data_IF_565030959929
#
_entry.id   IF_565030959929
#
_cell.length_a   1.000
_cell.length_b   1.000
_cell.length_c   1.000
_cell.angle_alpha   90.00
_cell.angle_beta   90.00
_cell.angle_gamma   90.00
#
_symmetry.space_group_name_H-M   'P 1'
#
loop_
_entity.id
_entity.type
_entity.pdbx_description
1 polymer ?
#
# COMPACT_ATOMS: atom_id res chain seq x y z
N UNK A 1 14.64 -16.09 6.64
CA UNK A 1 13.87 -14.45 6.28
C UNK A 1 13.52 -13.65 4.83
N UNK A 2 14.31 -14.66 4.04
CA UNK A 2 14.97 -13.85 2.59
C UNK A 2 13.82 -13.85 1.91
N UNK A 3 12.84 -15.42 1.98
CA UNK A 3 11.46 -15.05 1.19
C UNK A 3 10.41 -14.46 1.59
N UNK A 4 10.50 -13.82 2.98
CA UNK A 4 9.78 -13.08 3.45
C UNK A 4 9.70 -11.42 2.74
N UNK A 5 10.84 -11.71 2.72
CA UNK A 5 11.38 -9.80 2.13
C UNK A 5 11.24 -10.29 0.84
N UNK A 6 11.42 -10.54 -0.30
CA UNK A 6 11.08 -11.17 -1.50
C UNK A 6 9.54 -10.60 -1.75
N UNK A 7 8.82 -11.48 -1.11
CA UNK A 7 7.01 -11.51 -1.02
C UNK A 7 7.15 -9.99 -0.51
N UNK A 8 7.73 -9.54 0.68
CA UNK A 8 6.89 -7.86 0.59
C UNK A 8 7.55 -7.30 -0.25
N UNK A 9 8.95 -6.82 -0.46
CA UNK A 9 8.86 -6.50 -2.16
C UNK A 9 8.53 -6.22 -3.36
N UNK A 10 8.15 -7.25 -3.49
CA UNK A 10 6.81 -7.88 -4.57
C UNK A 10 5.19 -7.51 -4.15
N UNK A 11 4.83 -7.46 -3.05
CA UNK A 11 3.62 -6.63 -2.71
C UNK A 11 3.88 -5.29 -2.70
N UNK A 12 4.72 -4.73 -2.35
CA UNK A 12 5.23 -3.37 -2.15
C UNK A 12 5.13 -2.93 -3.59
N UNK A 13 6.06 -3.23 -4.76
CA UNK A 13 6.16 -2.93 -6.06
C UNK A 13 4.74 -2.78 -6.77
N UNK A 14 3.97 -4.09 -6.64
CA UNK A 14 2.50 -4.19 -7.33
C UNK A 14 1.24 -3.31 -6.69
N UNK A 15 1.36 -3.07 -5.31
CA UNK A 15 0.98 -2.28 -4.85
C UNK A 15 0.86 -0.57 -4.20
N UNK A 16 1.97 0.02 -4.27
CA UNK A 16 2.73 1.54 -3.71
C UNK A 16 1.93 2.26 -4.45
N UNK A 17 1.25 2.71 -5.59
CA UNK A 17 0.72 3.80 -6.36
C UNK A 17 -0.56 3.43 -6.60
N UNK A 18 -1.26 2.35 -5.75
CA UNK A 18 -2.67 2.82 -6.19
C UNK A 18 -3.48 3.77 -5.69
N UNK A 19 -4.58 4.27 -6.32
CA UNK A 19 -5.23 5.55 -6.71
C UNK A 19 -5.88 4.93 -5.64
N UNK A 20 -6.99 6.06 -4.92
CA UNK A 20 -8.20 6.67 -4.35
C UNK A 20 -9.21 5.88 -5.11
N UNK A 21 -9.84 4.72 -4.32
CA UNK A 21 -11.14 4.50 -4.70
C UNK A 21 -12.35 5.39 -5.14
N UNK A 22 -12.87 5.64 -6.25
CA UNK A 22 -14.02 6.08 -6.27
C UNK A 22 -15.21 5.81 -5.99
N UNK A 23 -16.40 5.96 -5.65
CA UNK A 23 -17.43 5.52 -6.10
C UNK A 23 -18.68 5.36 -7.25
N UNK A 24 -19.37 4.50 -8.07
CA UNK A 24 -19.78 4.70 -9.19
C UNK A 24 -20.17 6.47 -9.64
N UNK A 25 -20.48 7.07 -9.01
CA UNK A 25 -20.43 8.38 -8.93
C UNK A 25 -19.56 9.07 -9.35
N UNK A 26 -18.35 8.66 -9.31
CA UNK A 26 -16.78 9.45 -9.36
C UNK A 26 -16.14 10.15 -7.99
N UNK A 27 -17.07 10.01 -7.11
CA UNK A 27 -16.69 10.96 -5.82
C UNK A 27 -15.62 10.15 -5.07
N UNK A 28 -14.50 10.20 -4.25
CA UNK A 28 -13.54 9.82 -3.54
C UNK A 28 -14.11 9.26 -2.19
N UNK A 29 -13.73 7.86 -1.92
CA UNK A 29 -13.88 7.30 -1.00
C UNK A 29 -13.23 7.09 0.28
N UNK A 30 -13.71 7.24 1.41
CA UNK A 30 -12.90 7.27 2.99
C UNK A 30 -13.88 6.43 3.55
N UNK A 31 -12.64 6.09 4.46
CA UNK A 31 -13.51 5.13 5.96
C UNK A 31 -12.43 5.85 7.41
N UNK A 32 -13.29 5.75 8.60
CA UNK A 32 -12.92 5.97 9.59
C UNK A 32 -12.20 5.07 10.16
N UNK A 33 -11.39 5.66 10.92
CA UNK A 33 -10.15 4.12 11.22
C UNK A 33 -10.11 4.72 12.84
N UNK A 34 -10.86 4.05 13.99
CA UNK A 34 -10.06 4.21 15.27
C UNK A 34 -8.59 3.22 15.77
N UNK A 35 -8.18 4.68 16.28
CA UNK A 35 -6.67 3.99 16.82
C UNK A 35 -6.57 4.08 18.19
N UNK A 36 -6.56 2.94 18.38
CA UNK A 36 -6.32 2.50 19.79
C UNK A 36 -5.80 3.87 20.67
N UNK A 37 -4.77 4.67 20.37
CA UNK A 37 -4.30 5.97 20.50
C UNK A 37 -5.40 6.98 20.83
N UNK A 38 -6.66 7.15 20.42
CA UNK A 38 -7.62 7.76 20.28
C UNK A 38 -8.51 7.75 20.97
N UNK A 39 -8.48 6.44 22.09
CA UNK A 39 -9.71 5.69 23.05
C UNK A 39 -10.97 6.05 22.61
N UNK A 40 -11.29 6.28 21.67
CA UNK A 40 -12.26 5.84 20.66
C UNK A 40 -12.82 7.04 20.05
N UNK A 41 -12.30 7.53 19.76
CA UNK A 41 -11.59 9.22 18.65
C UNK A 41 -11.79 8.18 17.00
N UNK A 42 -11.97 9.09 16.76
CA UNK A 42 -11.54 8.73 14.92
C UNK A 42 -10.30 9.36 13.88
N UNK A 43 -9.88 8.82 12.87
CA UNK A 43 -9.14 9.41 11.87
C UNK A 43 -9.78 8.89 10.78
N UNK A 44 -10.09 9.90 9.60
CA UNK A 44 -10.31 9.80 8.37
C UNK A 44 -9.32 9.50 7.43
N UNK A 45 -9.33 8.10 6.90
CA UNK A 45 -7.89 7.28 5.84
C UNK A 45 -8.83 7.44 4.29
N UNK A 46 -8.08 7.91 3.01
CA UNK A 46 -8.16 7.38 2.05
C UNK A 46 -8.37 5.94 1.90
N UNK A 47 -9.70 5.59 1.23
CA UNK A 47 -9.59 4.06 0.61
C UNK A 47 -9.14 3.93 -0.50
N UNK A 48 -8.02 3.53 -0.97
CA UNK A 48 -7.08 2.64 -1.79
C UNK A 48 -8.21 1.76 -2.82
N UNK A 49 -8.14 1.76 -4.41
CA UNK A 49 -8.39 0.67 -4.94
C UNK A 49 -7.92 -0.93 -4.59
N UNK A 50 -8.71 -1.95 -4.88
CA UNK A 50 -8.18 -2.77 -4.18
C UNK A 50 -6.77 -3.23 -4.33
N UNK A 51 -6.55 -4.14 -3.38
CA UNK A 51 -4.83 -4.91 -3.55
C UNK A 51 -5.35 -5.85 -4.23
N UNK A 52 -4.08 -6.02 -5.43
CA UNK A 52 -3.86 -6.97 -6.11
C UNK A 52 -2.78 -7.54 -5.81
N UNK A 53 -2.90 -9.75 -5.94
CA UNK A 53 -2.15 -10.27 -5.28
C UNK A 53 -1.73 -11.31 -6.58
N UNK A 54 -1.44 -11.14 -7.56
CA UNK A 54 -1.39 -11.98 -8.60
C UNK A 54 0.17 -12.91 -8.29
N UNK A 55 1.38 -12.07 -8.33
CA UNK A 55 2.76 -12.67 -7.70
C UNK A 55 2.32 -13.63 -6.88
N UNK A 56 1.50 -14.12 -5.88
CA UNK A 56 1.23 -14.96 -4.41
C UNK A 56 0.27 -16.06 -5.43
N UNK A 57 -0.40 -15.67 -6.35
CA UNK A 57 -1.58 -16.64 -7.11
C UNK A 57 -0.27 -17.44 -7.85
N UNK A 58 0.25 -16.73 -8.34
CA UNK A 58 1.23 -17.32 -9.50
C UNK A 58 2.42 -18.48 -8.77
N UNK A 59 3.15 -17.98 -7.45
CA UNK A 59 3.72 -18.45 -6.74
C UNK A 59 3.01 -19.87 -5.88
N UNK A 60 1.68 -19.84 -5.53
CA UNK A 60 1.08 -20.57 -4.80
C UNK A 60 0.73 -21.53 -6.08
N UNK A 61 0.43 -21.51 -7.12
CA UNK A 61 0.39 -22.10 -8.35
C UNK A 61 1.30 -23.18 -8.46
N UNK A 62 2.60 -22.48 -8.83
CA UNK A 62 4.33 -22.53 -8.93
C UNK A 62 4.47 -24.29 -8.02
N UNK A 63 4.00 -23.76 -6.34
CA UNK A 63 4.30 -24.79 -5.47
C UNK A 63 3.32 -25.83 -5.31
N UNK A 64 2.34 -25.41 -5.57
CA UNK A 64 0.75 -26.89 -5.14
C UNK A 64 0.96 -27.39 -6.94
N UNK A 65 1.71 -27.31 -7.93
CA UNK A 65 1.69 -28.10 -9.27
C UNK A 65 2.91 -28.83 -9.27
N UNK A 66 3.99 -28.11 -8.72
CA UNK A 66 5.69 -28.59 -9.05
C UNK A 66 6.30 -29.25 -7.86
N UNK A 67 5.58 -28.75 -6.28
CA UNK A 67 6.49 -29.09 -5.08
C UNK A 67 5.50 -30.24 -4.08
N UNK A 68 4.26 -29.56 -4.18
CA UNK A 68 3.35 -30.71 -3.47
C UNK A 68 2.47 -31.18 -3.91
N UNK A 69 2.71 -32.50 -3.97
CA UNK A 69 1.79 -33.84 -4.70
C UNK A 69 0.84 -34.06 -4.30
N UNK A 70 0.12 -33.28 -2.92
CA UNK A 70 -1.36 -33.70 -2.51
C UNK A 70 -1.32 -32.13 -1.50
N UNK A 71 -2.14 -31.27 -2.32
CA UNK A 71 -2.58 -30.20 -1.38
C UNK A 71 -3.32 -29.96 -0.45
N UNK A 72 -4.60 -30.57 -0.48
CA UNK A 72 -5.73 -31.46 0.16
C UNK A 72 -5.34 -31.20 1.97
N UNK A 73 -4.60 -31.87 2.70
CA UNK A 73 -4.05 -31.29 3.82
C UNK A 73 -4.16 -30.19 4.38
N UNK A 74 -3.38 -29.27 3.49
CA UNK A 74 -2.95 -28.06 4.12
C UNK A 74 -4.09 -26.91 3.97
N UNK A 75 -5.06 -27.45 2.58
CA UNK A 75 -6.23 -26.50 2.57
C UNK A 75 -6.90 -26.94 3.57
N UNK A 76 -7.42 -28.33 4.11
CA UNK A 76 -8.18 -28.75 5.35
C UNK A 76 -7.79 -28.30 6.57
N UNK A 77 -5.94 -28.26 6.90
CA UNK A 77 -5.80 -27.40 8.09
C UNK A 77 -5.97 -25.79 7.99
N UNK A 78 -6.13 -25.05 7.06
CA UNK A 78 -6.41 -23.43 6.95
C UNK A 78 -7.81 -23.25 7.36
N UNK A 79 -8.17 -23.78 6.49
CA UNK A 79 -9.91 -23.94 6.75
C UNK A 79 -10.54 -23.85 7.96
N UNK A 80 -9.93 -25.03 8.93
CA UNK A 80 -9.85 -24.91 10.23
C UNK A 80 -9.57 -24.05 11.21
N UNK A 81 -8.52 -22.76 10.50
CA UNK A 81 -8.29 -22.25 11.89
C UNK A 81 -9.07 -21.05 11.96
N UNK A 82 -9.89 -20.37 13.10
CA UNK A 82 -11.07 -19.93 13.55
C UNK A 82 -10.61 -18.36 13.33
N UNK A 83 -10.95 -17.68 12.46
CA UNK A 83 -10.90 -16.26 12.51
C UNK A 83 -11.43 -15.36 13.69
N UNK A 84 -10.80 -14.99 14.79
CA UNK A 84 -11.27 -13.87 15.60
C UNK A 84 -11.77 -12.67 15.15
N UNK A 85 -12.66 -12.00 16.11
CA UNK A 85 -13.68 -11.28 15.74
C UNK A 85 -12.76 -9.30 15.45
N UNK A 86 -13.14 -8.52 14.76
CA UNK A 86 -12.42 -7.50 14.78
C UNK A 86 -12.63 -7.02 16.12
N UNK A 87 -11.71 -6.28 16.98
CA UNK A 87 -11.26 -5.41 17.99
C UNK A 87 -12.32 -4.72 17.77
N UNK A 88 -12.41 -3.68 16.56
CA UNK A 88 -13.74 -2.44 16.22
C UNK A 88 -14.70 -3.06 16.25
N UNK A 89 -15.30 -3.67 16.45
CA UNK A 89 -16.60 -4.55 16.10
C UNK A 89 -17.99 -3.43 16.99
N UNK A 90 -17.68 -3.41 18.42
CA UNK A 90 -17.66 -3.26 19.45
C UNK A 90 -17.90 -1.51 19.41
N UNK A 91 -17.53 -0.59 19.11
CA UNK A 91 -17.25 0.51 18.75
C UNK A 91 -18.38 1.10 18.34
N UNK A 92 -19.23 2.36 18.48
CA UNK A 92 -20.00 3.09 18.22
C UNK A 92 -19.27 3.72 17.16
N UNK A 93 -19.61 3.12 15.41
CA UNK A 93 -19.21 4.41 14.50
C UNK A 93 -20.00 5.87 14.44
N UNK A 94 -19.51 6.87 13.88
CA UNK A 94 -20.28 7.73 13.62
C UNK A 94 -20.42 7.70 11.86
N UNK A 95 -21.37 8.42 11.46
CA UNK A 95 -21.90 8.15 9.74
C UNK A 95 -20.86 8.82 8.94
N UNK A 96 -20.38 7.54 7.89
CA UNK A 96 -19.09 8.09 7.13
C UNK A 96 -18.94 9.55 6.45
N UNK A 97 -20.61 10.09 5.70
CA UNK A 97 -20.84 11.53 5.74
C UNK A 97 -20.23 12.34 6.79
N UNK A 98 -20.21 12.88 8.05
CA UNK A 98 -19.80 13.53 8.97
C UNK A 98 -18.70 13.38 9.25
N UNK A 99 -18.31 12.13 9.57
CA UNK A 99 -16.59 12.23 9.62
C UNK A 99 -15.72 12.55 8.51
N UNK A 100 -15.99 12.54 7.01
CA UNK A 100 -15.60 13.11 5.52
C UNK A 100 -15.66 14.16 5.99
N UNK A 101 -17.23 15.00 6.39
CA UNK A 101 -17.35 16.60 6.32
C UNK A 101 -16.37 17.22 6.62
N UNK A 102 -15.87 16.46 8.58
CA UNK A 102 -15.00 17.50 9.63
C UNK A 102 -13.94 16.67 9.07
N UNK A 103 -13.48 15.64 8.48
CA UNK A 103 -12.03 15.58 7.72
C UNK A 103 -11.76 16.66 6.82
N UNK A 104 -12.45 16.97 5.85
CA UNK A 104 -12.57 17.76 4.37
C UNK A 104 -12.10 19.20 5.26
N UNK A 105 -13.17 20.24 6.36
CA UNK A 105 -13.35 20.94 6.58
C UNK A 105 -12.20 21.41 7.72
N UNK A 106 -11.33 20.42 8.25
CA UNK A 106 -10.26 20.65 9.09
C UNK A 106 -9.02 20.70 7.82
N UNK A 107 -8.81 20.18 6.62
CA UNK A 107 -7.66 20.63 5.72
C UNK A 107 -7.55 21.16 4.56
N UNK A 108 -9.32 21.89 4.37
CA UNK A 108 -9.52 23.25 3.57
C UNK A 108 -8.88 24.38 4.31
N UNK A 109 -8.82 24.64 5.34
CA UNK A 109 -8.37 25.81 6.57
C UNK A 109 -6.61 25.81 5.93
N UNK A 110 -5.67 25.32 5.10
CA UNK A 110 -4.41 25.09 5.14
C UNK A 110 -4.29 25.80 3.42
N UNK A 111 -5.06 26.26 3.11
CA UNK A 111 -5.08 27.39 1.22
C UNK A 111 -3.74 28.07 1.49
N UNK A 112 -2.61 28.02 0.48
CA UNK A 112 -1.83 28.79 0.28
C UNK A 112 -0.08 28.29 0.30
N UNK A 113 -0.23 26.97 -0.90
CA UNK A 113 1.03 26.62 -1.30
C UNK A 113 0.81 26.16 -3.17
N UNK A 114 0.81 26.86 -3.60
CA UNK A 114 0.42 26.54 -5.04
C UNK A 114 2.42 25.68 -5.79
N UNK A 115 1.99 24.30 -5.73
CA UNK A 115 2.57 23.85 -6.38
C UNK A 115 2.60 24.01 -7.79
N UNK A 116 3.18 24.59 -8.11
CA UNK A 116 3.27 24.68 -10.05
C UNK A 116 3.84 22.84 -10.20
N UNK A 117 3.05 22.00 -11.14
CA UNK A 117 3.44 20.84 -11.42
C UNK A 117 5.11 21.56 -12.45
N UNK A 118 5.81 20.87 -11.98
CA UNK A 118 7.11 20.40 -12.92
C UNK A 118 7.21 19.56 -13.51
N UNK A 119 7.34 19.42 -14.72
CA UNK A 119 7.24 18.40 -15.86
C UNK A 119 8.49 17.97 -15.79
N UNK A 120 9.63 18.37 -15.77
CA UNK A 120 10.81 17.93 -15.80
C UNK A 120 11.15 16.50 -14.74
N UNK A 121 10.73 16.57 -13.22
CA UNK A 121 11.09 15.55 -12.68
C UNK A 121 10.68 13.76 -13.05
N UNK A 122 10.53 13.84 -14.11
CA UNK A 122 9.86 12.38 -14.80
C UNK A 122 11.23 11.94 -15.35
N UNK A 123 12.64 12.55 -15.61
CA UNK A 123 13.39 11.67 -16.40
C UNK A 123 14.48 11.08 -15.51
N UNK A 124 14.35 10.32 -14.21
CA UNK A 124 15.05 9.78 -13.60
C UNK A 124 14.28 8.58 -12.95
N UNK A 125 13.60 7.82 -13.96
CA UNK A 125 12.83 7.15 -13.82
C UNK A 125 14.23 5.34 -13.30
N UNK A 126 14.28 4.50 -12.81
CA UNK A 126 15.35 3.80 -12.17
C UNK A 126 15.69 3.11 -13.19
N UNK A 127 16.91 3.37 -13.95
CA UNK A 127 17.66 2.25 -14.72
C UNK A 127 18.27 1.39 -14.46
N UNK A 128 17.37 0.21 -13.98
CA UNK A 128 18.17 -1.09 -13.86
C UNK A 128 19.09 -1.47 -14.75
N UNK A 129 20.31 -1.34 -14.74
CA UNK A 129 21.29 -1.91 -15.48
C UNK A 129 21.36 -3.09 -14.92
N UNK A 130 21.43 -4.26 -15.51
CA UNK A 130 21.81 -5.51 -15.42
C UNK A 130 22.95 -6.02 -15.91
N UNK A 131 24.45 -6.06 -15.47
CA UNK A 131 25.65 -6.57 -15.70
C UNK A 131 25.77 -7.94 -15.41
N UNK A 132 25.84 -9.16 -16.42
CA UNK A 132 26.23 -10.51 -16.23
C UNK A 132 27.88 -10.23 -16.02
N UNK A 133 28.14 -11.08 -14.79
CA UNK A 133 29.32 -11.81 -15.07
C UNK A 133 29.12 -12.93 -14.26
N UNK A 134 29.79 -14.29 -14.95
CA UNK A 134 29.89 -15.35 -14.73
C UNK A 134 28.74 -16.10 -13.68
N UNK A 135 27.81 -16.02 -14.20
CA UNK A 135 26.89 -16.45 -13.65
C UNK A 135 26.15 -16.71 -12.40
N UNK A 136 26.49 -14.97 -12.10
CA UNK A 136 25.78 -14.57 -10.90
C UNK A 136 24.97 -13.06 -11.17
N UNK A 137 23.82 -13.02 -11.20
CA UNK A 137 22.81 -12.02 -11.29
C UNK A 137 23.44 -11.20 -10.05
N UNK A 138 24.02 -10.11 -9.77
CA UNK A 138 23.81 -9.02 -8.77
C UNK A 138 22.96 -7.69 -9.08
N UNK A 139 22.03 -7.57 -8.31
CA UNK A 139 21.26 -6.23 -8.18
C UNK A 139 22.14 -5.27 -7.23
N UNK A 140 22.01 -4.09 -7.67
CA UNK A 140 22.84 -2.86 -6.69
C UNK A 140 21.57 -1.68 -6.38
N UNK A 141 21.30 -1.68 -5.46
CA UNK A 141 20.24 -0.41 -4.90
C UNK A 141 21.22 0.45 -4.67
N UNK A 142 21.10 1.19 -5.81
CA UNK A 142 21.75 2.61 -5.55
C UNK A 142 20.84 3.79 -4.51
N UNK A 143 21.81 4.18 -3.65
CA UNK A 143 20.18 4.92 -2.98
C UNK A 143 20.30 6.47 -3.26
N UNK A 144 18.72 6.99 -3.08
CA UNK A 144 18.65 8.40 -3.58
C UNK A 144 19.58 8.87 -2.73
N UNK A 145 19.61 10.06 -4.01
CA UNK A 145 20.70 11.53 -3.45
C UNK A 145 19.11 12.11 -3.15
N UNK A 146 19.41 13.12 -1.79
CA UNK A 146 18.39 13.78 -1.15
C UNK A 146 18.97 14.90 -2.06
N UNK A 147 17.99 15.73 -2.81
CA UNK A 147 18.02 17.03 -3.32
C UNK A 147 16.87 17.87 -2.31
N UNK A 148 17.57 18.12 -1.18
CA UNK A 148 16.89 19.47 -0.64
C UNK A 148 18.11 20.37 -1.03
N UNK A 149 18.05 21.75 -2.04
CA UNK A 149 18.68 22.98 -2.30
C UNK A 149 17.64 23.37 -1.72
N UNK A 150 17.85 24.38 -0.43
CA UNK A 150 17.38 25.55 0.03
C UNK A 150 17.94 26.52 -0.55
N UNK A 151 17.42 27.15 -1.57
CA UNK A 151 17.44 28.47 -2.34
C UNK A 151 17.21 29.85 -1.09
N UNK A 152 17.62 30.37 -0.46
CA UNK A 152 17.22 31.73 0.02
C UNK A 152 17.56 32.79 -0.62
N UNK A 153 16.28 33.23 -0.89
CA UNK A 153 16.07 34.74 -1.64
C UNK A 153 15.91 35.93 -0.75
N UNK A 154 16.87 36.27 -0.55
CA UNK A 154 17.09 38.20 -0.16
C UNK A 154 18.13 38.35 -0.81
#
# INVERSE_FOLDING_TARGET
MLCRLYLAAMHFNENAERPQRKTAKGKLMYRPMFLKAKRGGYTVKQVKTETTICYVLNLMQLVFKDIIHDPVPYVDAVQRIPVPEDLCAQLNRPSIEDAVAEHVSRFSRGGGLNLTYCPEAFKNALLIHSTMQEGITTWTLLPRKPQHQLTKVL
#
